data_IF_295261736472
#
_entry.id   IF_295261736472
#
_cell.length_a   1.000
_cell.length_b   1.000
_cell.length_c   1.000
_cell.angle_alpha   90.00
_cell.angle_beta   90.00
_cell.angle_gamma   90.00
#
_symmetry.space_group_name_H-M   'P 1'
#
loop_
_entity.id
_entity.type
_entity.pdbx_description
1 polymer ?
#
# COMPACT_ATOMS: atom_id res chain seq x y z
N UNK A 1 -11.51 1.30 -16.02
CA UNK A 1 -10.88 1.74 -14.98
C UNK A 1 -10.24 1.87 -14.97
N UNK A 2 -9.07 0.89 -14.58
CA UNK A 2 -7.37 0.92 -14.73
C UNK A 2 -6.49 1.86 -15.36
N UNK A 3 -7.13 2.00 -16.80
CA UNK A 3 -6.62 2.93 -17.71
C UNK A 3 -6.69 4.37 -17.40
N UNK A 4 -8.15 4.60 -17.01
CA UNK A 4 -8.42 5.50 -16.12
C UNK A 4 -7.43 6.51 -15.30
N UNK A 5 -7.65 5.34 -14.45
CA UNK A 5 -6.89 5.72 -13.19
C UNK A 5 -5.17 6.23 -13.52
N UNK A 6 -4.68 5.16 -14.53
CA UNK A 6 -3.37 5.78 -15.15
C UNK A 6 -3.51 7.02 -15.89
N UNK A 7 -4.43 7.72 -16.31
CA UNK A 7 -4.57 8.73 -17.43
C UNK A 7 -4.78 9.82 -16.13
N UNK A 8 -5.39 9.58 -15.30
CA UNK A 8 -5.13 10.21 -14.03
C UNK A 8 -4.04 11.04 -13.69
N UNK A 9 -3.23 9.56 -13.32
CA UNK A 9 -2.23 9.80 -12.67
C UNK A 9 -0.88 10.46 -13.15
N UNK A 10 -1.36 10.80 -14.73
CA UNK A 10 -0.31 11.80 -15.51
C UNK A 10 -1.00 12.88 -15.97
N UNK A 11 -2.43 13.00 -15.63
CA UNK A 11 -3.00 14.54 -15.77
C UNK A 11 -2.37 15.29 -14.68
N UNK A 12 -2.18 14.49 -13.62
CA UNK A 12 -1.88 15.10 -12.10
C UNK A 12 -0.55 15.24 -11.73
N UNK A 13 -0.08 14.83 -12.67
CA UNK A 13 2.18 15.02 -12.43
C UNK A 13 2.28 15.91 -13.65
N UNK A 14 1.38 15.87 -14.60
CA UNK A 14 1.43 17.62 -15.08
C UNK A 14 0.87 18.81 -14.60
N UNK A 15 0.00 18.90 -13.69
CA UNK A 15 -0.81 19.61 -12.84
C UNK A 15 0.37 20.08 -11.73
N UNK A 16 0.85 18.92 -11.26
CA UNK A 16 2.15 19.16 -10.21
C UNK A 16 3.44 19.74 -10.85
N UNK A 17 3.67 19.38 -12.35
CA UNK A 17 4.54 20.17 -12.81
C UNK A 17 4.66 21.62 -13.30
N UNK A 18 3.06 21.77 -13.54
CA UNK A 18 2.86 23.43 -13.29
C UNK A 18 2.64 24.28 -12.08
N UNK A 19 2.69 23.97 -10.57
CA UNK A 19 2.68 24.37 -9.80
C UNK A 19 1.28 24.24 -9.16
N UNK A 20 0.17 23.09 -9.98
CA UNK A 20 -1.55 22.92 -9.27
C UNK A 20 -1.31 22.05 -8.33
N UNK A 21 -0.85 22.57 -7.40
CA UNK A 21 -0.29 21.02 -6.52
C UNK A 21 -1.75 20.54 -5.51
N UNK A 22 -2.48 21.65 -5.45
CA UNK A 22 -4.10 21.34 -4.68
C UNK A 22 -4.71 20.26 -6.05
N UNK A 23 -5.02 20.81 -7.24
CA UNK A 23 -5.24 19.83 -8.46
C UNK A 23 -4.83 18.34 -8.57
N UNK A 24 -3.11 18.63 -8.73
CA UNK A 24 -2.39 16.84 -8.65
C UNK A 24 -2.86 15.93 -7.30
N UNK A 25 -3.24 16.87 -6.16
CA UNK A 25 -3.52 15.78 -5.02
C UNK A 25 -4.67 15.01 -5.45
N UNK A 26 -5.53 16.26 -5.88
CA UNK A 26 -7.31 15.90 -6.14
C UNK A 26 -7.24 14.29 -7.10
N UNK A 27 -6.32 15.02 -8.41
CA UNK A 27 -6.42 13.96 -9.27
C UNK A 27 -5.94 12.32 -8.93
N UNK A 28 -4.60 12.90 -7.97
CA UNK A 28 -4.28 11.32 -7.60
C UNK A 28 -4.96 10.61 -6.46
N UNK A 29 -5.83 11.28 -5.50
CA UNK A 29 -6.45 10.80 -4.54
C UNK A 29 -7.87 10.37 -5.65
N UNK A 30 -8.72 11.07 -6.56
CA UNK A 30 -9.71 10.14 -7.61
C UNK A 30 -9.04 8.92 -8.15
N UNK A 31 -8.21 8.98 -8.38
CA UNK A 31 -7.45 7.93 -9.18
C UNK A 31 -7.31 6.28 -8.18
N UNK A 32 -7.11 7.00 -6.90
CA UNK A 32 -6.98 6.27 -5.90
C UNK A 32 -8.46 5.52 -5.36
N UNK A 33 -9.28 6.04 -5.56
CA UNK A 33 -10.59 5.69 -5.13
C UNK A 33 -11.14 5.09 -6.17
N UNK A 34 -10.89 5.02 -7.64
CA UNK A 34 -11.41 3.77 -8.64
C UNK A 34 -10.62 2.90 -8.66
N UNK A 35 -9.53 3.00 -8.09
CA UNK A 35 -8.42 1.48 -8.19
C UNK A 35 -9.43 0.53 -6.73
N UNK A 36 -9.13 1.22 -5.88
CA UNK A 36 -9.97 0.79 -4.15
C UNK A 36 -11.49 0.32 -4.54
N UNK A 37 -12.28 1.12 -5.55
CA UNK A 37 -13.72 0.48 -6.07
C UNK A 37 -13.85 -0.37 -6.99
N UNK A 38 -12.52 -0.45 -7.54
CA UNK A 38 -12.29 -1.55 -8.68
C UNK A 38 -12.72 -2.75 -7.97
N UNK A 39 -13.36 -3.80 -8.39
CA UNK A 39 -13.27 -5.16 -7.93
C UNK A 39 -13.38 -5.99 -9.18
N UNK A 40 -12.39 -6.92 -8.97
CA UNK A 40 -12.19 -7.70 -10.36
C UNK A 40 -12.39 -9.12 -10.13
N UNK A 41 -13.09 -9.74 -11.54
CA UNK A 41 -13.58 -10.74 -11.10
C UNK A 41 -12.25 -11.60 -11.47
N UNK A 42 -12.44 -13.60 -11.16
CA UNK A 42 -11.51 -14.07 -11.45
C UNK A 42 -10.99 -14.16 -12.66
N UNK A 43 -11.99 -13.95 -13.70
CA UNK A 43 -11.33 -13.82 -15.25
C UNK A 43 -9.97 -12.80 -15.69
N UNK A 44 -10.50 -11.60 -14.52
CA UNK A 44 -9.46 -10.23 -14.84
C UNK A 44 -8.35 -10.65 -13.45
N UNK A 45 -7.91 -11.83 -12.68
CA UNK A 45 -7.23 -11.73 -11.65
C UNK A 45 -5.84 -11.54 -12.24
N UNK A 46 -5.41 -11.25 -13.47
CA UNK A 46 -4.17 -10.94 -14.01
C UNK A 46 -3.84 -9.65 -13.78
N UNK A 47 -5.04 -8.89 -13.94
CA UNK A 47 -4.84 -7.66 -13.57
C UNK A 47 -4.60 -6.94 -12.27
N UNK A 48 -5.00 -8.03 -11.19
CA UNK A 48 -4.88 -7.49 -9.99
C UNK A 48 -3.37 -6.94 -9.67
N UNK A 49 -2.29 -7.57 -10.16
CA UNK A 49 -0.89 -7.10 -9.82
C UNK A 49 -0.88 -5.60 -10.20
N UNK A 50 -1.12 -5.34 -11.43
CA UNK A 50 -1.25 -4.19 -12.59
C UNK A 50 -2.27 -3.28 -11.43
N UNK A 51 -3.39 -3.80 -11.16
CA UNK A 51 -3.80 -2.62 -10.19
C UNK A 51 -3.24 -1.89 -8.73
N UNK A 52 -2.57 -2.83 -8.01
CA UNK A 52 -1.57 -2.81 -6.80
C UNK A 52 -0.83 -2.53 -7.45
N UNK A 53 -0.11 -2.44 -8.47
CA UNK A 53 1.14 -1.78 -8.71
C UNK A 53 1.06 -0.50 -8.99
N UNK A 54 -0.58 0.44 -9.90
CA UNK A 54 -0.61 1.80 -9.93
C UNK A 54 -1.41 1.74 -8.84
N UNK A 55 -1.86 1.55 -7.62
CA UNK A 55 -3.01 2.09 -6.55
C UNK A 55 -1.26 2.31 -5.30
N UNK A 56 -0.32 1.44 -5.03
CA UNK A 56 0.65 1.46 -4.70
C UNK A 56 1.51 2.98 -5.30
N UNK A 57 2.01 3.32 -6.11
CA UNK A 57 2.47 4.21 -7.04
C UNK A 57 1.47 5.59 -6.46
N UNK A 58 0.70 5.84 -6.83
CA UNK A 58 -0.42 6.74 -6.12
C UNK A 58 -0.46 7.07 -4.95
N UNK A 59 -0.50 6.00 -4.25
CA UNK A 59 -0.55 6.21 -2.91
C UNK A 59 0.86 7.20 -2.32
N UNK A 60 2.11 6.77 -3.08
CA UNK A 60 3.18 6.96 -2.80
C UNK A 60 3.90 8.41 -3.28
N UNK A 61 3.25 8.97 -4.60
CA UNK A 61 2.88 10.64 -4.87
C UNK A 61 2.42 11.13 -3.61
N UNK A 62 1.54 10.77 -3.26
CA UNK A 62 1.11 11.65 -2.28
C UNK A 62 1.44 11.28 -0.66
N UNK A 63 1.95 10.48 -0.30
CA UNK A 63 2.77 10.73 0.72
C UNK A 63 4.67 11.31 0.67
N UNK A 64 5.15 11.50 -0.45
CA UNK A 64 5.81 12.37 -1.30
C UNK A 64 5.24 14.13 -0.68
N UNK A 65 4.26 14.46 -1.01
CA UNK A 65 3.95 15.51 -0.58
C UNK A 65 4.06 16.20 1.33
N UNK A 66 3.84 15.27 1.85
CA UNK A 66 3.72 15.08 4.04
C UNK A 66 5.40 15.32 4.10
N UNK A 67 6.10 14.60 3.28
CA UNK A 67 7.72 14.69 3.08
C UNK A 67 8.48 16.02 3.31
N UNK A 68 7.83 16.50 1.91
CA UNK A 68 8.39 17.89 1.98
C UNK A 68 7.45 18.64 2.77
N UNK A 69 6.46 18.76 3.23
CA UNK A 69 5.81 19.73 3.86
C UNK A 69 6.79 19.65 6.11
N UNK A 70 7.19 18.68 5.98
CA UNK A 70 8.10 18.41 7.10
C UNK A 70 9.43 18.50 7.11
N UNK A 71 9.90 18.89 6.55
CA UNK A 71 11.63 19.70 6.49
C UNK A 71 12.09 20.93 6.54
N UNK A 72 10.87 21.06 7.62
CA UNK A 72 11.46 22.76 8.48
C UNK A 72 11.32 21.70 9.93
N UNK A 73 11.01 20.45 10.09
CA UNK A 73 11.26 20.32 11.34
C UNK A 73 12.03 18.82 11.70
N UNK A 74 13.33 18.83 11.48
CA UNK A 74 14.52 18.10 12.54
C UNK A 74 13.84 16.04 12.51
N UNK A 75 14.67 15.38 11.61
CA UNK A 75 14.75 14.03 11.37
C UNK A 75 13.66 13.21 12.13
N UNK A 76 13.44 12.33 10.86
CA UNK A 76 12.67 11.05 11.19
C UNK A 76 14.16 10.04 11.07
N UNK A 77 14.49 9.54 12.89
CA UNK A 77 14.70 8.04 12.58
C UNK A 77 13.82 6.92 12.29
N UNK A 78 14.39 6.02 11.85
CA UNK A 78 13.69 5.02 11.24
C UNK A 78 13.23 3.69 12.67
N UNK A 79 12.50 3.89 13.00
CA UNK A 79 11.47 2.80 14.02
C UNK A 79 11.72 1.66 13.06
N UNK A 80 12.28 0.43 13.46
CA UNK A 80 12.22 -0.81 12.93
C UNK A 80 11.76 -1.63 14.53
N UNK A 81 10.61 -1.12 14.72
CA UNK A 81 9.64 -1.88 15.62
C UNK A 81 9.34 -3.49 15.24
N UNK A 82 10.32 -4.15 15.81
CA UNK A 82 10.43 -5.71 15.94
C UNK A 82 9.67 -5.91 16.60
N UNK A 83 8.11 -6.52 16.35
CA UNK A 83 7.26 -6.90 16.53
C UNK A 83 7.25 -9.06 17.21
N UNK A 84 7.78 -9.15 18.29
CA UNK A 84 8.13 -10.35 18.76
C UNK A 84 6.73 -10.72 19.11
N UNK A 85 6.21 -11.34 17.70
CA UNK A 85 4.37 -12.21 18.26
C UNK A 85 5.12 -12.85 18.61
N UNK A 86 4.31 -13.63 20.08
CA UNK A 86 4.56 -14.34 20.91
C UNK A 86 3.92 -15.81 20.25
N UNK A 87 4.80 -16.53 19.79
CA UNK A 87 4.16 -18.14 19.21
C UNK A 87 4.28 -18.91 20.51
N UNK A 88 2.92 -19.52 20.78
CA UNK A 88 2.85 -20.09 21.80
C UNK A 88 3.72 -21.72 21.33
N UNK A 89 4.57 -21.54 22.22
CA UNK A 89 5.31 -23.04 22.34
C UNK A 89 3.67 -24.00 22.34
N UNK A 90 3.47 -25.03 21.68
CA UNK A 90 2.81 -26.00 21.90
C UNK A 90 3.71 -27.52 22.98
N UNK A 91 3.13 -27.59 24.08
CA UNK A 91 3.51 -28.30 25.03
C UNK A 91 3.57 -29.87 24.54
N UNK A 92 4.19 -30.38 25.05
CA UNK A 92 4.75 -31.77 24.19
C UNK A 92 3.51 -32.99 24.87
N UNK A 93 2.74 -33.29 24.70
CA UNK A 93 1.81 -34.07 25.28
C UNK A 93 2.46 -35.50 25.57
N UNK A 94 2.78 -35.74 26.75
CA UNK A 94 3.08 -36.73 27.12
C UNK A 94 2.27 -38.54 27.12
N UNK A 95 2.12 -38.90 25.71
CA UNK A 95 1.51 -40.09 25.55
C UNK A 95 2.86 -41.51 26.10
N UNK A 96 1.93 -41.56 27.52
CA UNK A 96 2.49 -43.08 27.90
C UNK A 96 2.40 -44.02 26.80
N UNK A 97 4.10 -44.84 26.94
CA UNK A 97 4.14 -45.85 26.09
C UNK A 97 3.61 -46.80 26.59
N UNK A 98 2.70 -47.61 26.61
CA UNK A 98 2.20 -48.68 27.30
C UNK A 98 3.21 -49.97 27.03
N UNK A 99 4.16 -49.97 27.65
CA UNK A 99 5.09 -51.48 27.28
C UNK A 99 4.26 -52.46 27.62
N UNK A 100 3.85 -53.02 26.96
CA UNK A 100 3.08 -54.45 26.83
C UNK A 100 4.06 -55.59 26.22
N UNK A 101 4.58 -56.62 26.84
CA UNK A 101 5.22 -57.93 26.95
C UNK A 101 4.77 -59.01 25.91
#
# INVERSE_FOLDING_TARGET
ILDVAVSLAKVADVDRTLGKEDVAVDGFQEGIKLLESLTLKSEEAGLEPRRLSVLAFLKSQLEEKQSEATASSLCPVPKKETIIVDVPVPEPETSEYLVNP
#
